data_IF_624840601646
#
_entry.id   IF_624840601646
#
_cell.length_a   1.000
_cell.length_b   1.000
_cell.length_c   1.000
_cell.angle_alpha   90.00
_cell.angle_beta   90.00
_cell.angle_gamma   90.00
#
_symmetry.space_group_name_H-M   'P 1'
#
loop_
_entity.id
_entity.type
_entity.pdbx_description
1 polymer ?
#
# COMPACT_ATOMS: atom_id res chain seq x y z
N UNK A 1 17.44 14.62 28.71
CA UNK A 1 17.84 15.14 28.74
C UNK A 1 17.95 14.80 27.99
N UNK A 2 17.59 14.28 28.62
CA UNK A 2 17.98 14.68 28.29
C UNK A 2 18.03 14.05 27.91
N UNK A 3 17.81 13.49 27.88
CA UNK A 3 18.44 13.50 28.05
C UNK A 3 18.07 13.27 27.69
N UNK A 4 18.29 12.49 27.52
CA UNK A 4 18.87 12.70 27.76
C UNK A 4 19.22 11.99 27.02
N UNK A 5 18.51 11.57 27.35
CA UNK A 5 19.21 12.14 26.75
C UNK A 5 19.31 11.23 26.90
N UNK A 6 19.82 10.70 26.66
CA UNK A 6 19.87 11.04 27.32
C UNK A 6 20.59 10.90 26.54
N UNK A 7 19.46 9.84 27.58
CA UNK A 7 20.21 10.29 27.88
C UNK A 7 20.75 10.21 27.47
N UNK A 8 20.23 9.90 28.87
CA UNK A 8 20.32 10.83 29.34
C UNK A 8 20.47 10.84 29.27
N UNK A 9 20.64 10.67 29.98
CA UNK A 9 20.36 10.68 30.75
C UNK A 9 20.61 10.53 30.71
N UNK A 10 19.68 9.91 31.77
CA UNK A 10 19.91 10.87 31.95
C UNK A 10 19.64 11.25 32.13
N UNK A 11 19.46 10.49 32.92
CA UNK A 11 18.62 10.60 33.42
C UNK A 11 18.70 10.94 33.41
N UNK A 12 18.48 9.94 33.34
CA UNK A 12 18.09 10.62 33.69
C UNK A 12 17.67 10.58 33.39
N UNK A 13 17.34 10.09 33.93
CA UNK A 13 17.35 10.52 33.89
C UNK A 13 16.65 11.05 33.92
N UNK A 14 16.45 10.83 34.48
CA UNK A 14 16.33 11.56 34.80
C UNK A 14 15.74 11.34 34.55
N UNK A 15 14.92 10.70 35.17
CA UNK A 15 14.29 11.55 34.95
C UNK A 15 14.09 12.09 35.35
N UNK A 16 13.62 11.61 35.08
CA UNK A 16 12.71 12.32 35.48
C UNK A 16 12.68 12.66 35.44
N UNK A 17 12.06 12.24 35.94
CA UNK A 17 11.41 13.06 35.81
C UNK A 17 10.91 13.12 35.54
N UNK A 18 10.55 12.85 36.17
CA UNK A 18 9.77 13.50 35.87
C UNK A 18 8.92 13.96 35.53
N UNK A 19 8.92 13.73 35.43
CA UNK A 19 8.51 14.50 35.10
C UNK A 19 8.02 14.70 34.49
N UNK A 20 8.07 14.29 34.60
CA UNK A 20 7.69 14.66 34.03
C UNK A 20 7.09 14.27 33.12
N UNK A 21 7.50 13.79 32.91
CA UNK A 21 6.78 13.44 32.40
C UNK A 21 5.62 13.06 32.00
N UNK A 22 4.91 13.16 32.19
CA UNK A 22 3.71 13.36 31.20
C UNK A 22 3.54 14.18 30.06
N UNK A 23 4.11 14.98 29.80
CA UNK A 23 4.37 15.47 28.53
C UNK A 23 4.77 14.61 27.54
N UNK A 24 5.43 13.65 27.35
CA UNK A 24 5.39 12.79 26.62
C UNK A 24 4.47 12.04 25.61
N UNK A 25 3.54 12.27 26.83
CA UNK A 25 2.14 11.92 26.22
C UNK A 25 1.60 12.68 25.29
N UNK A 26 1.64 13.93 24.75
CA UNK A 26 1.49 14.97 23.88
C UNK A 26 2.34 14.73 22.31
N UNK A 27 3.39 13.67 22.91
CA UNK A 27 3.85 13.03 21.66
C UNK A 27 3.91 11.84 21.13
N UNK A 28 2.77 11.60 21.69
CA UNK A 28 2.45 10.53 20.95
C UNK A 28 2.18 10.42 19.42
N UNK A 29 2.94 9.74 18.69
CA UNK A 29 3.22 9.98 17.14
C UNK A 29 1.74 9.15 16.58
N UNK A 30 1.29 9.97 15.35
CA UNK A 30 0.21 9.01 14.88
C UNK A 30 1.00 8.55 13.33
N UNK A 31 0.43 7.96 13.15
CA UNK A 31 0.80 7.56 11.58
C UNK A 31 -0.23 6.86 10.74
N UNK A 32 -0.07 6.89 9.93
CA UNK A 32 -1.01 6.52 8.67
C UNK A 32 -1.51 4.96 8.23
N UNK A 33 -2.42 4.61 8.43
CA UNK A 33 -2.45 2.74 8.15
C UNK A 33 -1.86 2.40 6.79
N UNK A 34 -1.16 1.72 7.26
CA UNK A 34 -0.62 0.79 5.86
C UNK A 34 -1.70 0.17 5.16
N UNK A 35 -1.40 -0.32 4.07
CA UNK A 35 -1.94 -1.79 2.96
C UNK A 35 -0.71 -2.62 2.19
N UNK A 36 -0.94 -3.77 1.98
CA UNK A 36 0.13 -4.63 1.68
C UNK A 36 -0.62 -5.67 0.82
N UNK A 37 0.52 -5.90 0.05
CA UNK A 37 -0.56 -7.29 -0.81
C UNK A 37 0.06 -8.45 -0.41
N UNK A 38 -1.22 -9.28 -0.41
CA UNK A 38 -1.62 -10.47 0.13
C UNK A 38 -1.39 -11.49 -1.12
N UNK A 39 -1.89 -11.51 -2.28
CA UNK A 39 -2.06 -12.19 -3.24
C UNK A 39 -0.29 -12.38 -3.97
N UNK A 40 0.33 -13.44 -4.04
CA UNK A 40 1.33 -13.74 -4.90
C UNK A 40 1.34 -13.45 -6.38
N UNK A 41 1.33 -12.45 -6.76
CA UNK A 41 1.47 -12.30 -8.10
C UNK A 41 2.68 -11.82 -8.77
N UNK A 42 2.98 -12.44 -10.06
CA UNK A 42 4.27 -12.14 -10.83
C UNK A 42 3.88 -12.01 -11.98
N UNK A 43 3.05 -12.59 -12.27
CA UNK A 43 2.49 -12.79 -14.38
C UNK A 43 1.12 -12.29 -13.58
N UNK A 44 0.86 -11.46 -14.78
CA UNK A 44 -0.87 -10.95 -15.38
C UNK A 44 -0.95 -12.12 -16.79
N UNK A 45 -1.94 -12.91 -16.77
CA UNK A 45 -2.36 -13.65 -18.38
C UNK A 45 -3.84 -13.25 -18.70
N UNK A 46 -4.45 -12.79 -17.83
CA UNK A 46 -5.61 -11.92 -18.24
C UNK A 46 -6.13 -10.94 -18.37
N UNK A 47 -7.10 -10.39 -18.84
CA UNK A 47 -7.75 -8.66 -18.88
C UNK A 47 -7.84 -8.17 -17.55
N UNK A 48 -8.59 -9.21 -16.61
CA UNK A 48 -9.15 -9.09 -15.74
C UNK A 48 -8.24 -9.93 -14.89
N UNK A 49 -8.10 -9.28 -13.44
CA UNK A 49 -7.11 -9.48 -12.35
C UNK A 49 -7.90 -9.69 -11.17
N UNK A 50 -7.77 -9.96 -10.27
CA UNK A 50 -8.10 -9.79 -8.61
C UNK A 50 -7.40 -10.05 -7.81
N UNK A 51 -7.16 -9.34 -6.61
CA UNK A 51 -5.71 -9.82 -6.42
C UNK A 51 -6.24 -9.12 -4.46
N UNK A 52 -5.87 -9.83 -3.65
CA UNK A 52 -5.77 -9.48 -2.66
C UNK A 52 -4.97 -9.11 -1.89
N UNK A 53 -5.48 -7.65 -1.00
CA UNK A 53 -4.61 -6.94 0.12
C UNK A 53 -5.05 -6.91 1.31
N UNK A 54 -4.05 -6.28 2.40
CA UNK A 54 -4.47 -6.05 3.80
C UNK A 54 -4.33 -4.90 4.49
N UNK A 55 -5.61 -4.37 4.60
CA UNK A 55 -5.03 -3.24 5.81
C UNK A 55 -4.29 -3.43 7.16
N UNK A 56 -2.72 -3.20 7.11
CA UNK A 56 -1.83 -3.99 7.66
C UNK A 56 -2.04 -3.94 9.54
N UNK A 57 -2.84 -2.59 9.93
CA UNK A 57 -3.67 -2.79 11.43
C UNK A 57 -5.10 -1.95 11.49
N UNK A 58 -5.22 -2.47 12.51
CA UNK A 58 -6.91 -1.28 12.91
C UNK A 58 -7.06 -0.43 13.05
N UNK A 59 -7.58 0.59 12.88
CA UNK A 59 -7.44 2.33 12.97
C UNK A 59 -7.53 2.09 14.30
N UNK A 60 -7.01 3.75 14.75
CA UNK A 60 -6.85 3.56 16.35
C UNK A 60 -6.66 5.45 16.62
N UNK A 61 -6.34 5.29 18.05
CA UNK A 61 -6.29 7.09 18.06
C UNK A 61 -5.05 7.30 17.17
N UNK A 62 -3.65 6.16 17.47
CA UNK A 62 -2.96 6.54 16.99
C UNK A 62 -2.36 6.00 15.54
N UNK A 63 -3.58 5.28 15.15
CA UNK A 63 -3.32 4.77 13.65
C UNK A 63 -4.81 5.06 12.45
N UNK A 64 -3.65 6.27 11.84
CA UNK A 64 -5.56 7.11 11.05
C UNK A 64 -5.32 6.36 9.83
N UNK A 65 -6.94 6.67 9.45
CA UNK A 65 -7.31 6.21 8.25
C UNK A 65 -6.77 7.27 7.12
N UNK A 66 -6.67 6.37 6.17
CA UNK A 66 -6.17 7.33 4.56
C UNK A 66 -6.92 6.19 3.28
N UNK A 67 -7.12 7.04 2.46
CA UNK A 67 -7.39 6.71 0.96
C UNK A 67 -6.22 6.11 -0.01
N UNK A 68 -6.17 4.91 -0.35
CA UNK A 68 -5.57 4.36 -1.89
C UNK A 68 -5.91 4.07 -3.00
N UNK A 69 -5.17 4.82 -3.77
CA UNK A 69 -5.18 4.86 -5.31
C UNK A 69 -4.72 3.46 -5.80
N UNK A 70 -5.07 2.65 -6.21
CA UNK A 70 -4.46 1.69 -6.38
C UNK A 70 -4.64 1.34 -8.34
N UNK A 71 -3.42 1.13 -9.25
CA UNK A 71 -3.02 0.78 -10.38
C UNK A 71 -2.42 0.29 -11.38
N UNK A 72 -2.29 -0.15 -12.40
CA UNK A 72 -1.14 -0.65 -12.94
C UNK A 72 -0.88 0.11 -13.84
N UNK A 73 0.63 0.11 -14.29
CA UNK A 73 1.03 1.53 -14.95
C UNK A 73 1.82 0.58 -15.79
N UNK A 74 2.76 0.77 -17.06
CA UNK A 74 3.79 0.55 -18.05
C UNK A 74 5.21 1.37 -17.24
N UNK A 75 6.22 1.01 -17.45
CA UNK A 75 7.61 1.35 -17.61
C UNK A 75 7.54 2.93 -17.53
N UNK A 76 6.65 3.17 -18.90
CA UNK A 76 6.50 4.21 -19.17
C UNK A 76 5.43 5.48 -18.75
N UNK A 77 4.78 4.86 -17.59
CA UNK A 77 4.06 5.67 -16.87
C UNK A 77 2.46 5.37 -17.71
N UNK A 78 2.56 4.81 -18.51
CA UNK A 78 0.87 4.97 -18.97
C UNK A 78 -0.23 4.03 -18.38
N UNK A 79 -1.22 4.57 -17.85
CA UNK A 79 -2.08 3.56 -17.15
C UNK A 79 -2.67 2.15 -18.38
N UNK A 80 -2.39 1.36 -17.70
CA UNK A 80 -2.84 -0.33 -18.57
C UNK A 80 -4.24 -0.66 -17.83
N UNK A 81 -4.37 0.06 -16.29
CA UNK A 81 -5.54 -0.81 -15.67
C UNK A 81 -6.99 0.61 -15.52
N UNK A 82 -7.54 0.16 -14.87
CA UNK A 82 -8.71 0.77 -14.15
C UNK A 82 -8.04 1.55 -12.49
N UNK A 83 -8.02 2.77 -12.26
CA UNK A 83 -7.78 2.70 -10.94
C UNK A 83 -8.58 2.50 -9.50
N UNK A 84 -8.37 1.65 -8.84
CA UNK A 84 -8.95 1.37 -7.59
C UNK A 84 -9.20 2.22 -6.47
N UNK A 85 -9.72 2.36 -5.82
CA UNK A 85 -9.81 3.36 -4.98
C UNK A 85 -10.38 2.52 -3.40
N UNK A 86 -9.24 2.46 -2.39
CA UNK A 86 -9.52 1.38 -1.19
C UNK A 86 -9.74 2.64 0.19
N UNK A 87 -10.90 2.41 0.64
CA UNK A 87 -10.67 3.58 2.15
C UNK A 87 -10.25 2.85 3.19
N UNK A 88 -9.34 3.15 3.78
CA UNK A 88 -8.76 2.03 4.53
C UNK A 88 -8.48 2.65 6.01
N UNK A 89 -9.82 2.17 6.58
CA UNK A 89 -10.30 2.61 7.64
C UNK A 89 -11.57 1.43 8.41
N UNK A 90 -10.39 0.36 8.47
CA UNK A 90 -11.25 -0.49 9.12
C UNK A 90 -11.03 -0.73 10.44
N UNK A 91 -11.34 -1.00 11.69
CA UNK A 91 -10.87 -1.15 13.03
C UNK A 91 -10.72 -2.34 13.59
N UNK A 92 -11.34 -3.50 13.11
CA UNK A 92 -11.48 -4.73 13.46
C UNK A 92 -9.78 -5.60 13.66
N UNK A 93 -10.05 -5.58 14.94
CA UNK A 93 -8.97 -6.44 15.41
C UNK A 93 -8.54 -7.71 14.71
N UNK A 94 -9.33 -8.64 14.19
CA UNK A 94 -9.45 -9.67 13.35
C UNK A 94 -8.50 -9.42 12.05
N UNK A 95 -7.69 -9.80 11.96
CA UNK A 95 -6.86 -9.70 10.56
C UNK A 95 -7.72 -10.15 9.10
N UNK A 96 -7.88 -11.00 9.60
CA UNK A 96 -9.34 -11.75 8.40
C UNK A 96 -10.30 -10.85 7.81
N UNK A 97 -10.61 -10.16 9.01
CA UNK A 97 -11.52 -8.86 8.30
C UNK A 97 -10.81 -7.32 8.09
N UNK A 98 -9.81 -7.85 7.63
CA UNK A 98 -9.03 -6.68 6.64
C UNK A 98 -8.63 -6.81 5.74
N UNK A 99 -8.78 -8.05 5.32
CA UNK A 99 -8.49 -8.48 3.96
C UNK A 99 -9.42 -7.44 2.62
N UNK A 100 -8.87 -7.56 1.80
CA UNK A 100 -9.98 -6.77 1.06
C UNK A 100 -9.40 -6.81 -0.48
N UNK A 101 -10.03 -7.66 -1.25
CA UNK A 101 -9.93 -8.00 -2.86
C UNK A 101 -10.66 -7.01 -3.51
N UNK A 102 -9.29 -6.41 -4.79
CA UNK A 102 -9.75 -5.23 -5.67
C UNK A 102 -9.37 -6.13 -7.67
N UNK A 103 -10.28 -5.85 -8.28
CA UNK A 103 -9.88 -6.16 -9.20
C UNK A 103 -10.10 -5.09 -10.43
N UNK A 104 -9.05 -5.80 -11.26
CA UNK A 104 -8.69 -4.87 -12.41
C UNK A 104 -8.67 -5.13 -13.64
N UNK A 105 -9.14 -4.18 -14.63
CA UNK A 105 -8.95 -4.76 -15.42
C UNK A 105 -8.23 -4.10 -16.84
N UNK A 106 -7.54 -5.14 -17.21
CA UNK A 106 -6.58 -4.02 -17.91
C UNK A 106 -7.21 -3.58 -19.27
N UNK A 107 -6.08 -2.81 -20.26
CA UNK A 107 -6.56 -2.40 -21.43
C UNK A 107 -5.82 -3.41 -22.53
N UNK A 108 -7.24 -3.57 -23.31
CA UNK A 108 -7.02 -4.73 -24.54
C UNK A 108 -5.80 -3.86 -25.66
N UNK A 109 -4.71 -4.34 -25.51
CA UNK A 109 -4.01 -3.59 -26.01
C UNK A 109 -3.16 -4.92 -26.41
N UNK A 110 -1.59 -4.75 -26.93
CA UNK A 110 -0.53 -5.94 -27.15
C UNK A 110 0.75 -5.51 -25.87
N UNK A 111 0.67 -6.64 -25.00
CA UNK A 111 1.96 -6.39 -24.32
C UNK A 111 2.78 -6.65 -24.15
N UNK A 112 3.99 -6.36 -23.83
CA UNK A 112 5.88 -7.21 -24.04
C UNK A 112 5.90 -7.53 -22.85
N UNK A 113 6.16 -8.96 -22.90
CA UNK A 113 6.55 -9.79 -21.80
C UNK A 113 8.11 -9.18 -21.28
N UNK A 114 8.98 -8.70 -22.55
CA UNK A 114 10.31 -8.06 -21.70
C UNK A 114 10.54 -6.52 -21.11
N UNK A 115 9.21 -6.28 -20.97
CA UNK A 115 8.97 -5.30 -20.58
C UNK A 115 8.58 -5.17 -19.05
N UNK A 116 8.60 -3.95 -17.91
CA UNK A 116 8.13 -4.07 -17.08
C UNK A 116 6.90 -3.19 -16.81
N UNK A 117 5.87 -4.09 -15.73
CA UNK A 117 4.69 -3.20 -15.69
C UNK A 117 4.93 -3.20 -14.23
N UNK A 118 3.99 -2.20 -13.93
CA UNK A 118 3.79 -2.13 -11.99
C UNK A 118 2.53 -2.12 -11.37
N UNK A 119 1.95 -3.01 -10.76
CA UNK A 119 0.88 -2.66 -9.35
C UNK A 119 1.85 -1.36 -8.59
N UNK A 120 0.88 -0.30 -8.54
CA UNK A 120 1.22 0.95 -7.84
C UNK A 120 0.54 1.41 -7.19
N UNK A 121 0.34 1.91 -5.83
CA UNK A 121 -0.12 2.25 -4.77
C UNK A 121 0.26 3.60 -4.48
N UNK A 122 -0.96 5.03 -4.80
CA UNK A 122 -0.89 6.36 -3.81
C UNK A 122 -1.18 6.05 -2.68
N UNK A 123 -0.68 7.27 -2.07
CA UNK A 123 -1.71 7.50 -0.84
C UNK A 123 -2.69 8.92 -1.38
N UNK A 124 -3.45 9.06 -1.29
CA UNK A 124 -4.25 9.72 -2.18
C UNK A 124 -4.55 11.18 -1.56
N UNK A 125 -4.27 11.78 -0.22
CA UNK A 125 -3.47 12.77 0.38
C UNK A 125 -2.66 13.43 0.09
N UNK A 126 -1.27 12.80 -0.29
CA UNK A 126 -0.48 13.23 -0.31
C UNK A 126 -0.05 13.05 -1.94
N UNK A 127 -0.27 12.32 -2.58
CA UNK A 127 -0.33 11.98 -4.00
C UNK A 127 1.10 11.60 -4.04
N UNK A 128 1.42 10.68 -3.20
CA UNK A 128 3.18 9.93 -3.09
C UNK A 128 2.64 8.43 -3.01
N UNK A 129 3.66 8.29 -4.13
CA UNK A 129 3.41 6.36 -4.13
C UNK A 129 4.41 5.52 -3.09
N UNK A 130 3.60 5.00 -2.53
CA UNK A 130 3.75 4.15 -1.41
C UNK A 130 4.12 2.48 -1.62
N UNK A 131 3.82 1.92 -3.19
CA UNK A 131 4.27 0.51 -2.75
C UNK A 131 4.32 0.70 -4.45
N UNK A 132 4.98 0.00 -4.96
CA UNK A 132 5.37 -0.59 -6.46
C UNK A 132 5.88 -2.22 -6.35
N UNK A 133 5.38 -3.03 -7.01
CA UNK A 133 5.71 -4.27 -7.10
C UNK A 133 5.83 -4.48 -8.62
N UNK A 134 6.22 -5.32 -9.39
CA UNK A 134 6.47 -5.30 -10.78
C UNK A 134 6.22 -6.61 -11.36
N UNK A 135 5.88 -7.12 -12.46
CA UNK A 135 4.74 -8.25 -13.02
C UNK A 135 5.20 -8.00 -14.51
N UNK A 136 4.67 -9.13 -14.89
CA UNK A 136 5.16 -9.72 -16.27
C UNK A 136 3.96 -9.49 -17.05
N UNK A 137 3.68 -8.97 -18.00
CA UNK A 137 2.54 -8.70 -18.80
C UNK A 137 2.75 -10.06 -20.16
N UNK A 138 1.78 -11.23 -19.84
CA UNK A 138 2.08 -12.14 -20.73
C UNK A 138 0.44 -12.66 -20.71
N UNK A 139 -0.21 -11.71 -21.73
CA UNK A 139 -1.37 -11.72 -22.53
C UNK A 139 -1.24 -12.11 -23.98
N UNK A 140 -0.30 -13.81 -24.35
CA UNK A 140 -0.33 -14.13 -25.63
C UNK A 140 -1.42 -14.24 -26.17
N UNK A 141 -2.94 -14.66 -25.62
CA UNK A 141 -4.26 -15.03 -26.22
C UNK A 141 -4.42 -13.57 -26.81
N UNK A 142 -4.48 -12.40 -26.48
CA UNK A 142 -4.91 -11.34 -26.96
C UNK A 142 -4.38 -10.90 -28.55
N UNK A 143 -3.21 -11.61 -28.58
CA UNK A 143 -2.35 -11.42 -29.99
C UNK A 143 -3.15 -12.56 -31.05
N UNK A 144 -3.52 -13.71 -30.55
CA UNK A 144 -3.99 -15.05 -31.27
C UNK A 144 -5.57 -14.50 -31.63
N UNK A 145 -6.08 -14.19 -31.01
CA UNK A 145 -7.10 -13.69 -31.31
C UNK A 145 -7.85 -13.18 -32.08
N UNK A 146 -6.76 -12.06 -32.26
CA UNK A 146 -7.06 -11.38 -32.68
C UNK A 146 -7.48 -11.34 -34.19
N UNK A 147 -7.30 -12.69 -34.17
CA UNK A 147 -7.12 -13.31 -34.85
C UNK A 147 -8.19 -14.03 -34.98
N UNK A 148 -7.67 -14.88 -34.35
CA UNK A 148 -8.63 -15.00 -35.00
C UNK A 148 -9.09 -15.92 -34.68
N UNK A 149 -9.01 -16.07 -35.26
CA UNK A 149 -9.90 -15.73 -35.25
C UNK A 149 -9.79 -15.43 -36.14
#
# INVERSE_FOLDING_TARGET
GQNYVHGGSSPQEMIVPVIDIRTEKYYTETKTVQIALVSMVQKITNLIASLDFIQSEPISDVVKATSYKLLFISEDNEKISNECIYIADKKDVDPQKRIFRLRFNFKNKQYDKSKKYYLVVYDEKNDLEVLRHDVVMDMAFANDFGFKV
#
